data_IF_398779381037
#
_entry.id   IF_398779381037
#
_cell.length_a   1.000
_cell.length_b   1.000
_cell.length_c   1.000
_cell.angle_alpha   90.00
_cell.angle_beta   90.00
_cell.angle_gamma   90.00
#
_symmetry.space_group_name_H-M   'P 1'
#
loop_
_entity.id
_entity.type
_entity.pdbx_description
1 polymer ?
#
# COMPACT_ATOMS: atom_id res chain seq x y z
N UNK A 1 -13.79 -0.38 -13.56
CA UNK A 1 -14.31 0.28 -12.08
C UNK A 1 -13.62 -0.79 -11.21
N UNK A 2 -12.96 0.12 -10.13
CA UNK A 2 -12.53 -0.75 -9.02
C UNK A 2 -13.67 -0.93 -7.81
N UNK A 3 -14.58 -2.10 -7.57
CA UNK A 3 -15.24 -2.12 -6.58
C UNK A 3 -14.54 -1.73 -5.61
N UNK A 4 -14.60 -0.85 -5.04
CA UNK A 4 -14.40 -0.21 -3.25
C UNK A 4 -14.99 -1.04 -2.19
N UNK A 5 -16.11 -2.08 -2.36
CA UNK A 5 -16.54 -2.75 -1.54
C UNK A 5 -16.23 -4.03 -1.20
N UNK A 6 -14.26 -3.92 -0.89
CA UNK A 6 -13.85 -5.00 -0.30
C UNK A 6 -12.79 -5.37 -0.44
N UNK A 7 -11.96 -4.39 -1.56
CA UNK A 7 -10.60 -4.28 -1.54
C UNK A 7 -9.71 -3.50 -0.43
N UNK A 8 -9.02 -4.40 -0.05
CA UNK A 8 -7.19 -3.81 1.03
C UNK A 8 -7.18 -2.26 -0.15
N UNK A 9 -7.45 -1.33 0.76
CA UNK A 9 -6.63 -0.03 0.54
C UNK A 9 -5.64 0.58 1.25
N UNK A 10 -5.03 0.64 0.51
CA UNK A 10 -3.71 2.22 1.62
C UNK A 10 -3.39 3.16 0.78
N UNK A 11 -3.05 4.52 2.03
CA UNK A 11 -2.48 5.64 1.10
C UNK A 11 -1.18 5.58 1.97
N UNK A 12 -0.08 5.81 0.80
CA UNK A 12 1.55 6.14 1.54
C UNK A 12 2.20 7.07 1.18
N UNK A 13 2.70 7.86 1.48
CA UNK A 13 3.24 9.45 1.56
C UNK A 13 4.76 8.96 0.94
N UNK A 14 4.87 10.18 0.45
CA UNK A 14 6.60 10.02 -0.54
C UNK A 14 7.86 9.44 0.12
N UNK A 15 8.17 9.75 1.89
CA UNK A 15 8.74 9.21 3.05
C UNK A 15 8.38 7.56 3.13
N UNK A 16 7.81 6.54 2.14
CA UNK A 16 7.30 5.21 2.83
C UNK A 16 6.36 4.66 3.87
N UNK A 17 5.57 6.08 4.41
CA UNK A 17 4.95 5.59 5.42
C UNK A 17 3.64 5.16 5.46
N UNK A 18 3.07 4.75 5.64
CA UNK A 18 1.33 4.09 5.62
C UNK A 18 0.46 5.71 6.66
N UNK A 19 -0.12 6.25 5.93
CA UNK A 19 -0.43 7.26 6.08
C UNK A 19 -2.46 7.08 6.11
N UNK A 20 -2.69 5.98 6.23
CA UNK A 20 -3.77 5.51 5.92
C UNK A 20 -4.52 3.99 5.44
N UNK A 21 -4.91 3.11 5.72
CA UNK A 21 -5.68 2.35 5.58
C UNK A 21 -7.21 1.70 6.01
N UNK A 22 -8.13 1.47 4.86
CA UNK A 22 -9.41 1.38 5.54
C UNK A 22 -9.53 0.34 5.74
N UNK A 23 -10.88 -0.04 6.30
CA UNK A 23 -11.14 -1.00 7.62
C UNK A 23 -10.98 -2.57 6.75
N UNK A 24 -11.24 -2.21 5.33
CA UNK A 24 -11.02 -3.99 4.75
C UNK A 24 -9.04 -4.30 5.09
N UNK A 25 -8.28 -3.10 4.74
CA UNK A 25 -6.72 -3.25 4.94
C UNK A 25 -6.33 -3.84 6.15
N UNK A 26 -7.34 -3.18 7.33
CA UNK A 26 -7.20 -3.34 8.91
C UNK A 26 -7.66 -4.95 8.93
N UNK A 27 -9.06 -5.27 8.55
CA UNK A 27 -9.30 -6.47 8.77
C UNK A 27 -8.38 -7.62 8.12
N UNK A 28 -7.65 -7.27 6.82
CA UNK A 28 -6.86 -8.04 6.06
C UNK A 28 -5.58 -8.55 6.64
N UNK A 29 -5.40 -7.78 6.91
CA UNK A 29 -3.79 -7.57 7.67
C UNK A 29 -3.86 -8.04 9.16
N UNK A 30 -4.75 -7.91 10.10
CA UNK A 30 -4.99 -7.89 11.33
C UNK A 30 -4.67 -6.41 12.26
N UNK A 31 -4.25 -5.43 11.66
CA UNK A 31 -3.24 -4.21 12.28
C UNK A 31 -5.15 -4.02 12.73
N UNK A 32 -4.83 -2.88 13.85
CA UNK A 32 -5.66 -1.96 14.07
C UNK A 32 -5.15 -0.82 13.33
N UNK A 33 -6.37 0.43 12.95
CA UNK A 33 -5.95 1.69 12.10
C UNK A 33 -4.61 2.63 12.62
N UNK A 34 -4.41 2.61 14.05
CA UNK A 34 -3.23 3.46 14.05
C UNK A 34 -2.17 2.49 14.47
N UNK A 35 -1.50 1.32 14.45
CA UNK A 35 -0.80 0.39 14.56
C UNK A 35 -0.47 0.47 13.15
N UNK A 36 -1.44 0.16 12.11
CA UNK A 36 -0.87 -0.03 10.63
C UNK A 36 -0.66 1.19 10.37
N UNK A 37 -1.11 2.52 10.69
CA UNK A 37 -0.53 4.17 10.05
C UNK A 37 0.87 4.20 10.77
N UNK A 38 1.51 3.07 11.54
CA UNK A 38 2.64 3.70 12.12
C UNK A 38 3.93 2.98 11.51
N UNK A 39 3.13 2.27 10.77
CA UNK A 39 4.24 1.08 9.94
C UNK A 39 4.93 1.84 8.83
N UNK A 40 6.14 1.47 8.11
CA UNK A 40 6.50 1.59 6.75
C UNK A 40 6.11 0.63 5.98
N UNK A 41 5.70 1.04 4.25
CA UNK A 41 5.45 0.12 3.44
C UNK A 41 6.75 -0.99 3.48
N UNK A 42 7.80 -0.76 3.47
CA UNK A 42 9.05 -1.86 3.57
C UNK A 42 8.54 -2.74 4.78
N UNK A 43 8.20 -2.30 5.79
CA UNK A 43 7.92 -3.48 7.06
C UNK A 43 6.55 -4.04 6.70
N UNK A 44 5.78 -3.62 6.33
CA UNK A 44 4.73 -4.34 5.86
C UNK A 44 4.99 -5.33 4.45
N UNK A 45 5.71 -4.99 3.33
CA UNK A 45 6.03 -5.28 2.14
C UNK A 45 7.57 -5.81 2.51
N UNK A 46 8.26 -7.23 2.81
CA UNK A 46 9.10 -7.90 2.64
C UNK A 46 10.16 -7.38 1.16
N UNK A 47 9.37 -7.91 0.50
CA UNK A 47 9.93 -7.99 -0.91
C UNK A 47 10.40 -6.33 -1.65
N UNK A 48 9.73 -5.47 -1.10
CA UNK A 48 9.55 -3.89 -1.17
C UNK A 48 11.17 -3.57 -0.44
N UNK A 49 12.54 -3.09 -0.83
CA UNK A 49 13.35 -2.70 -0.22
C UNK A 49 13.50 -1.18 -0.45
N UNK A 50 13.90 -0.90 0.33
CA UNK A 50 13.96 0.99 0.81
C UNK A 50 13.97 1.93 -0.79
N UNK A 51 14.85 1.22 -1.85
CA UNK A 51 15.40 2.08 -2.76
C UNK A 51 14.26 1.26 -3.93
N UNK A 52 13.56 0.56 -3.52
CA UNK A 52 12.36 0.51 -4.55
C UNK A 52 11.09 1.55 -4.33
N UNK A 53 11.18 1.87 -3.18
CA UNK A 53 9.97 2.73 -2.88
C UNK A 53 10.32 4.26 -4.07
N UNK A 54 11.61 4.55 -3.93
CA UNK A 54 11.51 5.93 -5.03
C UNK A 54 11.17 5.47 -6.03
N UNK A 55 11.84 4.46 -6.39
CA UNK A 55 11.92 4.30 -7.83
C UNK A 55 10.38 4.04 -8.32
N UNK A 56 9.72 3.43 -7.54
CA UNK A 56 8.41 3.39 -7.97
C UNK A 56 7.60 4.18 -7.59
N UNK A 57 7.85 5.34 -6.36
CA UNK A 57 7.24 7.16 -6.68
C UNK A 57 7.57 7.86 -7.93
N UNK A 58 9.27 7.85 -8.33
CA UNK A 58 9.13 7.96 -9.53
C UNK A 58 8.68 7.94 -10.39
N UNK A 59 8.21 6.43 -10.58
CA UNK A 59 7.87 6.15 -11.85
C UNK A 59 6.36 6.23 -11.78
N UNK A 60 5.86 6.35 -10.75
CA UNK A 60 3.98 6.70 -10.34
C UNK A 60 4.05 8.12 -11.18
N UNK A 61 5.05 9.05 -10.21
CA UNK A 61 4.86 10.61 -10.90
C UNK A 61 4.91 10.83 -12.34
N UNK A 62 5.97 9.84 -13.17
CA UNK A 62 5.45 9.75 -14.61
C UNK A 62 4.53 9.44 -15.37
N UNK A 63 4.19 8.02 -14.70
CA UNK A 63 3.12 6.85 -15.79
C UNK A 63 1.77 7.05 -14.54
N UNK A 64 1.65 7.59 -13.61
CA UNK A 64 0.01 7.70 -12.94
C UNK A 64 0.14 6.52 -12.20
N UNK A 65 0.55 4.90 -12.50
CA UNK A 65 0.02 3.95 -11.96
C UNK A 65 1.09 2.84 -12.34
N UNK A 66 0.93 2.02 -11.45
CA UNK A 66 1.88 0.41 -11.92
C UNK A 66 1.35 -0.84 -10.92
N UNK A 67 1.26 -1.83 -11.47
CA UNK A 67 0.58 -3.11 -11.22
C UNK A 67 1.89 -4.01 -10.52
N UNK A 68 1.98 -4.66 -10.07
CA UNK A 68 3.04 -5.95 -9.43
C UNK A 68 2.16 -7.35 -8.39
N UNK A 69 2.63 -8.11 -8.73
CA UNK A 69 2.43 -8.42 -7.34
C UNK A 69 3.32 -8.81 -6.11
N UNK A 70 3.13 -8.89 -4.34
CA UNK A 70 3.77 -8.90 -3.76
C UNK A 70 3.46 -9.78 -2.73
N UNK A 71 3.82 -9.71 -1.83
CA UNK A 71 3.50 -10.33 -0.28
C UNK A 71 3.21 -9.55 0.65
N UNK A 72 2.30 -9.34 1.40
CA UNK A 72 2.32 -8.43 2.30
C UNK A 72 2.09 -9.12 3.84
N UNK A 73 2.45 -8.50 5.01
CA UNK A 73 2.76 -9.19 5.90
C UNK A 73 1.66 -8.93 7.28
N UNK A 74 0.88 -9.82 7.61
CA UNK A 74 0.27 -9.83 8.57
C UNK A 74 0.65 -9.82 10.10
N UNK A 75 0.15 -9.14 10.59
CA UNK A 75 0.51 -9.15 12.40
C UNK A 75 0.95 -10.13 13.33
N UNK A 76 0.26 -11.33 12.10
CA UNK A 76 0.53 -12.79 13.00
C UNK A 76 2.34 -12.72 12.52
N UNK A 77 2.74 -12.55 11.60
CA UNK A 77 3.57 -12.85 11.03
C UNK A 77 3.58 -13.78 9.37
N UNK A 78 1.98 -14.09 9.34
CA UNK A 78 2.10 -14.65 7.80
C UNK A 78 2.39 -14.28 7.06
N UNK A 79 2.64 -14.49 5.78
CA UNK A 79 2.63 -13.64 4.08
C UNK A 79 0.82 -13.91 3.82
N UNK A 80 0.82 -12.84 3.33
CA UNK A 80 -0.45 -12.69 2.50
C UNK A 80 -0.17 -12.10 0.74
N UNK A 81 -0.28 -13.34 0.02
CA UNK A 81 0.04 -12.93 -1.54
C UNK A 81 -1.38 -12.02 -1.67
N UNK A 82 -0.60 -10.86 -2.67
CA UNK A 82 -1.40 -10.12 -3.09
C UNK A 82 -1.34 -9.13 -4.34
N UNK A 83 -2.26 -8.87 -5.24
CA UNK A 83 -2.04 -8.25 -6.50
C UNK A 83 -2.06 -6.97 -5.89
N UNK A 84 -1.33 -6.08 -6.36
CA UNK A 84 -1.01 -4.61 -6.01
C UNK A 84 -1.41 -3.65 -7.76
N UNK A 85 -2.04 -2.54 -7.05
CA UNK A 85 -2.39 -1.76 -8.38
C UNK A 85 -1.61 -0.06 -7.59
N UNK A 86 -0.75 0.42 -8.00
CA UNK A 86 -0.22 2.02 -7.16
C UNK A 86 -1.00 2.32 -8.34
N UNK A 87 -1.74 3.69 -7.89
CA UNK A 87 -2.01 4.84 -8.45
C UNK A 87 -1.28 6.07 -7.61
N UNK A 88 -0.67 7.47 -8.34
CA UNK A 88 -0.79 8.73 -7.81
C UNK A 88 -2.15 9.39 -7.72
N UNK A 89 -1.74 9.82 -6.60
CA UNK A 89 -3.17 10.61 -6.65
C UNK A 89 -2.35 12.21 -5.32
N UNK A 90 -3.22 13.40 -6.25
CA UNK A 90 -2.84 14.58 -4.99
C UNK A 90 -3.82 14.80 -4.62
N UNK A 91 -4.20 15.19 -3.16
CA UNK A 91 -5.34 15.33 -2.56
C UNK A 91 -4.78 16.85 -1.49
N UNK A 92 -5.57 17.75 -1.75
CA UNK A 92 -5.13 19.18 -1.21
C UNK A 92 -3.48 20.23 -1.62
N UNK A 93 -3.00 19.72 -2.45
CA UNK A 93 -1.67 19.61 -3.10
C UNK A 93 -0.25 19.07 -2.01
N UNK A 94 -0.95 17.64 -1.38
CA UNK A 94 -0.27 16.98 -1.25
C UNK A 94 0.15 15.35 -2.02
N UNK A 95 1.39 15.19 -2.08
CA UNK A 95 0.68 13.40 -2.91
C UNK A 95 1.08 12.23 -2.00
N UNK A 96 0.19 11.44 -2.71
CA UNK A 96 0.07 10.01 -1.91
C UNK A 96 0.22 8.94 -2.90
N UNK A 97 0.68 7.54 -2.84
CA UNK A 97 0.64 6.33 -3.66
C UNK A 97 -0.66 6.03 -3.32
N UNK A 98 -1.56 5.55 -3.56
CA UNK A 98 -2.88 4.43 -3.35
C UNK A 98 -2.72 3.50 -3.84
N UNK A 99 -2.65 2.38 -3.08
CA UNK A 99 -2.55 0.70 -3.26
C UNK A 99 -3.74 0.58 -3.18
N UNK A 100 -3.98 -0.49 -4.42
CA UNK A 100 -5.20 -1.38 -3.84
C UNK A 100 -4.81 -2.72 -4.20
N UNK A 101 -4.88 -3.63 -3.17
CA UNK A 101 -4.67 -4.93 -3.26
C UNK A 101 -5.74 -5.80 -3.19
N UNK A 102 -5.69 -6.45 -3.52
CA UNK A 102 -6.00 -7.88 -4.11
C UNK A 102 -5.63 -9.24 -3.58
N UNK A 103 -6.28 -9.93 -2.67
CA UNK A 103 -5.59 -10.89 -2.16
C UNK A 103 -6.64 -12.07 -2.76
N UNK A 104 -5.78 -13.26 -3.25
CA UNK A 104 -5.32 -14.64 -4.28
C UNK A 104 -5.79 -15.56 -2.63
#
# INVERSE_FOLDING_TARGET
MVNTSGDYVLFINRANQIIHGNGAACAALGYAPADLTALSIEFLDTHLAPEDWQTIWDHLQHHASLNLRSSHRHQSGRALDVSLEFKYITLHGQDYSCIIAMQH
#
